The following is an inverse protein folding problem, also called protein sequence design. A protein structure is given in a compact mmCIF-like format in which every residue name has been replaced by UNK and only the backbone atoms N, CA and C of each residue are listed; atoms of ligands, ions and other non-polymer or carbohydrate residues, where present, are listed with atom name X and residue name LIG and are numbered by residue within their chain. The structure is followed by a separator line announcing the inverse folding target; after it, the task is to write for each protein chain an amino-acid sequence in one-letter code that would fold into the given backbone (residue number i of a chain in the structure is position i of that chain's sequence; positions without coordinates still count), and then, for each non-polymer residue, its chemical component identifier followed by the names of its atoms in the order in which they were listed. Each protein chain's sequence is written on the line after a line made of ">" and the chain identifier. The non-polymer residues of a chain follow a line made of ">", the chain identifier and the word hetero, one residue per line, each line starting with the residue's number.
data_IF_191965403980
#
_entry.id   IF_191965403980
#
_cell.length_a   1.000
_cell.length_b   1.000
_cell.length_c   1.000
_cell.angle_alpha   90.00
_cell.angle_beta   90.00
_cell.angle_gamma   90.00
#
_symmetry.space_group_name_H-M   'P 1'
#
loop_
_entity.id
_entity.type
_entity.pdbx_description
1 polymer ?
#
# COMPACT_ATOMS: atom_id res chain seq x y z
N UNK A 1 -9.84 -6.81 -20.51
CA UNK A 1 -7.85 -7.00 -21.17
C UNK A 1 -7.74 -5.11 -21.53
N UNK A 2 -7.76 -4.62 -20.17
CA UNK A 2 -6.83 -2.85 -20.67
C UNK A 2 -5.42 -2.82 -21.62
N UNK A 3 -5.13 -3.27 -22.32
CA UNK A 3 -3.99 -2.59 -23.37
C UNK A 3 -3.72 -1.16 -23.48
N UNK A 4 -2.75 -0.91 -23.08
CA UNK A 4 -2.47 0.90 -22.69
C UNK A 4 -3.00 2.05 -22.05
N UNK A 5 -2.78 2.07 -20.63
CA UNK A 5 -2.74 2.65 -20.15
C UNK A 5 -2.53 3.93 -20.00
N UNK A 6 -2.90 5.15 -19.82
CA UNK A 6 -2.16 6.35 -20.12
C UNK A 6 -2.31 7.29 -18.84
N UNK A 7 -1.23 7.46 -18.27
CA UNK A 7 -1.41 8.21 -17.27
C UNK A 7 -1.03 9.98 -17.57
N UNK A 8 -1.97 11.10 -17.94
CA UNK A 8 -1.12 12.53 -17.72
C UNK A 8 -1.17 12.87 -16.68
N UNK A 9 0.02 13.48 -16.38
CA UNK A 9 0.45 14.70 -15.43
C UNK A 9 1.20 15.76 -16.05
N UNK A 10 0.86 16.78 -15.25
CA UNK A 10 1.44 17.89 -15.47
C UNK A 10 2.85 18.05 -16.25
N UNK A 11 3.47 17.02 -15.50
CA UNK A 11 4.97 16.78 -16.25
C UNK A 11 5.06 16.28 -17.34
N UNK A 12 4.41 14.83 -17.45
CA UNK A 12 4.41 14.53 -18.85
C UNK A 12 3.61 13.31 -18.77
N UNK A 13 3.36 12.73 -19.76
CA UNK A 13 2.45 11.38 -20.07
C UNK A 13 3.27 10.25 -19.45
N UNK A 14 2.81 9.42 -19.04
CA UNK A 14 3.28 7.95 -18.45
C UNK A 14 3.07 6.78 -19.12
N UNK A 15 3.39 5.91 -20.24
CA UNK A 15 2.63 5.11 -20.82
C UNK A 15 3.03 3.94 -19.79
N UNK A 16 1.85 2.98 -19.41
CA UNK A 16 1.91 1.54 -18.49
C UNK A 16 1.52 0.80 -19.76
N UNK A 17 2.48 -0.13 -20.16
CA UNK A 17 2.65 -1.13 -20.83
C UNK A 17 2.14 -2.43 -20.16
N UNK A 18 1.79 -3.59 -20.37
CA UNK A 18 1.13 -4.81 -19.87
C UNK A 18 0.75 -5.12 -18.27
N UNK A 19 -0.34 -4.41 -18.44
CA UNK A 19 -1.05 -4.12 -17.53
C UNK A 19 -2.21 -5.00 -18.03
N UNK A 20 -2.24 -5.76 -17.07
CA UNK A 20 -3.80 -6.88 -17.06
C UNK A 20 -4.16 -6.17 -15.71
N UNK A 21 -5.75 -6.01 -15.47
CA UNK A 21 -6.77 -5.33 -15.20
C UNK A 21 -7.81 -6.46 -14.63
N UNK A 22 -7.91 -7.58 -14.12
CA UNK A 22 -9.51 -8.72 -13.78
C UNK A 22 -10.26 -7.87 -12.47
N UNK A 23 -11.68 -7.34 -12.79
CA UNK A 23 -12.51 -6.69 -11.72
C UNK A 23 -13.76 -7.78 -11.62
N UNK A 24 -14.03 -8.51 -10.80
CA UNK A 24 -14.91 -9.70 -10.42
C UNK A 24 -15.53 -8.92 -9.68
N UNK A 25 -17.06 -8.04 -9.83
CA UNK A 25 -17.92 -7.53 -8.99
C UNK A 25 -19.46 -7.98 -8.73
N UNK A 26 -19.73 -8.42 -7.34
CA UNK A 26 -21.07 -8.75 -7.31
C UNK A 26 -21.81 -8.00 -6.26
N UNK A 27 -22.82 -8.71 -6.04
CA UNK A 27 -24.04 -8.55 -4.66
C UNK A 27 -23.24 -7.99 -2.98
N UNK A 28 -22.46 -9.72 -3.27
CA UNK A 28 -21.63 -9.75 -1.79
C UNK A 28 -20.10 -10.17 -1.83
N UNK A 29 -19.40 -9.74 -3.87
CA UNK A 29 -18.23 -9.76 -3.63
C UNK A 29 -17.91 -8.92 -4.53
N UNK A 30 -16.55 -8.38 -4.24
CA UNK A 30 -15.31 -7.86 -4.94
C UNK A 30 -14.13 -8.50 -5.17
N UNK A 31 -13.73 -8.96 -6.21
CA UNK A 31 -12.43 -8.46 -6.19
C UNK A 31 -11.82 -8.18 -7.09
N UNK A 32 -10.80 -7.76 -7.20
CA UNK A 32 -9.85 -7.00 -8.13
C UNK A 32 -8.24 -7.78 -8.19
N UNK A 33 -7.86 -8.03 -9.17
CA UNK A 33 -6.26 -9.02 -9.57
C UNK A 33 -6.01 -7.82 -10.32
N UNK A 34 -4.64 -7.82 -10.48
CA UNK A 34 -3.54 -6.25 -10.95
C UNK A 34 -2.31 -7.34 -11.55
N UNK A 35 -1.70 -7.49 -12.52
CA UNK A 35 -0.62 -7.91 -12.70
C UNK A 35 0.07 -7.13 -14.06
N UNK A 36 1.39 -6.71 -13.54
CA UNK A 36 2.01 -5.86 -15.15
C UNK A 36 3.57 -6.39 -14.40
N UNK A 37 4.12 -7.20 -15.57
CA UNK A 37 5.37 -8.06 -15.35
C UNK A 37 5.75 -8.34 -14.22
N UNK A 38 6.48 -8.27 -13.09
CA UNK A 38 6.89 -8.34 -11.91
C UNK A 38 5.95 -8.22 -10.75
N UNK A 39 4.73 -7.58 -10.99
CA UNK A 39 3.89 -7.03 -9.93
C UNK A 39 2.81 -7.92 -9.83
N UNK A 40 2.91 -8.24 -9.18
CA UNK A 40 1.17 -8.83 -8.88
C UNK A 40 0.20 -8.00 -7.61
N UNK A 41 -0.40 -7.92 -7.85
CA UNK A 41 -1.74 -7.09 -6.42
C UNK A 41 -2.88 -7.52 -6.43
N UNK A 42 -3.14 -8.31 -5.82
CA UNK A 42 -4.75 -8.99 -5.52
C UNK A 42 -5.54 -8.20 -4.05
N UNK A 43 -6.84 -7.97 -4.40
CA UNK A 43 -7.73 -7.61 -3.10
C UNK A 43 -8.66 -8.53 -3.38
N UNK A 44 -9.42 -8.89 -2.32
CA UNK A 44 -11.08 -9.29 -1.84
C UNK A 44 -11.34 -9.12 -1.02
N UNK A 45 -13.12 -8.98 -1.41
CA UNK A 45 -13.76 -8.59 0.42
C UNK A 45 -15.06 -9.22 -0.36
N UNK A 46 -15.87 -9.64 0.88
CA UNK A 46 -17.01 -10.28 0.70
C UNK A 46 -17.86 -9.33 1.03
N UNK A 47 -17.63 -7.89 0.01
CA UNK A 47 -18.73 -7.13 -0.01
C UNK A 47 -19.06 -6.52 -1.70
N UNK A 48 -19.95 -5.86 -1.92
CA UNK A 48 -20.11 -5.18 -2.93
C UNK A 48 -19.18 -3.54 -3.41
N UNK A 49 -18.96 -3.83 -4.45
CA UNK A 49 -17.80 -2.60 -5.10
C UNK A 49 -18.60 -1.09 -3.91
N UNK A 50 -19.95 -0.80 -3.82
CA UNK A 50 -20.31 0.23 -3.40
C UNK A 50 -20.15 0.30 -1.75
N UNK A 51 -20.47 -0.89 -1.51
CA UNK A 51 -20.75 -0.77 0.34
C UNK A 51 -18.67 -0.73 0.44
N UNK A 52 -18.42 -1.46 -0.85
CA UNK A 52 -16.49 -1.11 -0.05
C UNK A 52 -16.38 0.14 -0.45
N UNK A 53 -16.97 1.13 -1.46
CA UNK A 53 -16.31 2.61 -1.95
C UNK A 53 -17.28 3.44 -0.39
N UNK A 54 -18.40 3.23 -0.06
CA UNK A 54 -18.89 3.64 1.35
C UNK A 54 -18.27 3.82 2.18
N UNK A 55 -18.19 1.89 2.70
CA UNK A 55 -16.99 1.67 4.02
C UNK A 55 -15.44 2.47 3.68
N UNK A 56 -15.07 2.39 3.07
CA UNK A 56 -13.86 2.98 3.00
C UNK A 56 -13.52 4.92 2.96
N UNK A 57 -14.99 5.10 2.54
CA UNK A 57 -15.04 6.72 2.39
C UNK A 57 -14.80 7.18 4.47
N UNK A 58 -15.69 6.35 4.50
CA UNK A 58 -16.29 6.79 6.16
C UNK A 58 -15.24 6.61 6.63
N UNK A 59 -14.19 5.19 6.75
CA UNK A 59 -13.09 5.02 7.66
C UNK A 59 -11.88 5.68 7.56
N UNK A 60 -11.61 6.44 6.12
CA UNK A 60 -10.75 7.53 5.96
C UNK A 60 -11.15 8.92 6.23
N UNK A 61 -12.59 9.33 6.45
CA UNK A 61 -12.89 10.29 7.31
C UNK A 61 -13.07 10.19 9.12
N UNK A 62 -13.81 8.83 9.70
CA UNK A 62 -13.44 8.76 10.86
C UNK A 62 -11.73 8.87 11.18
N UNK A 63 -10.80 8.41 10.64
CA UNK A 63 -8.84 8.25 10.50
C UNK A 63 -8.31 9.37 10.48
N UNK A 64 -9.37 10.41 9.52
CA UNK A 64 -8.56 11.88 9.52
C UNK A 64 -8.83 12.63 10.61
N UNK A 65 -10.05 12.89 11.23
CA UNK A 65 -10.73 13.20 12.17
C UNK A 65 -9.91 12.73 13.35
N UNK A 66 -9.58 11.47 14.19
CA UNK A 66 -8.86 10.99 14.76
C UNK A 66 -7.35 11.42 14.80
N UNK A 67 -6.47 11.13 13.61
CA UNK A 67 -5.50 11.98 13.26
C UNK A 67 -5.13 13.30 13.74
N UNK A 68 -6.09 14.30 13.90
CA UNK A 68 -5.97 15.68 14.29
C UNK A 68 -6.28 15.91 16.01
N UNK A 69 -6.83 14.60 16.21
CA UNK A 69 -6.23 14.98 17.90
C UNK A 69 -5.36 14.03 18.17
N UNK A 70 -4.80 13.10 17.28
CA UNK A 70 -3.84 12.09 17.83
C UNK A 70 -4.24 11.22 19.11
N UNK A 71 -5.65 11.12 18.51
CA UNK A 71 -5.69 9.73 18.97
C UNK A 71 -6.77 8.72 18.15
N UNK A 72 -6.18 7.48 18.23
CA UNK A 72 -6.68 6.56 17.40
C UNK A 72 -8.11 5.68 18.29
N UNK A 73 -8.99 6.15 17.92
CA UNK A 73 -10.60 4.69 18.10
C UNK A 73 -10.33 3.71 17.55
N UNK A 74 -9.81 2.24 17.65
CA UNK A 74 -9.47 1.31 16.84
C UNK A 74 -11.08 0.89 16.69
N UNK A 75 -11.64 0.42 17.91
CA UNK A 75 -13.24 0.17 17.59
C UNK A 75 -14.09 1.13 16.74
N UNK A 76 -13.75 2.11 16.60
CA UNK A 76 -14.86 3.06 15.76
C UNK A 76 -14.18 2.97 14.09
N UNK A 77 -12.85 2.57 14.43
CA UNK A 77 -12.29 2.39 12.64
C UNK A 77 -12.65 0.88 12.40
N UNK A 78 -12.44 0.06 12.99
CA UNK A 78 -12.58 -1.29 13.11
C UNK A 78 -14.18 -2.17 12.63
N UNK A 79 -15.29 -1.40 13.04
CA UNK A 79 -16.20 -0.80 12.61
C UNK A 79 -16.84 -0.56 11.28
N UNK A 80 -16.05 0.51 10.95
CA UNK A 80 -16.27 1.41 9.89
C UNK A 80 -15.19 0.83 8.68
N UNK A 81 -13.98 0.32 8.79
CA UNK A 81 -14.17 -0.98 7.72
C UNK A 81 -14.56 -1.74 6.77
N UNK A 82 -14.53 -1.97 5.65
CA UNK A 82 -15.47 -3.18 5.16
C UNK A 82 -14.12 -4.33 5.53
N UNK A 83 -14.49 -5.87 5.87
CA UNK A 83 -13.80 -6.95 5.90
C UNK A 83 -12.79 -6.99 4.27
N UNK A 84 -11.72 -7.08 3.93
CA UNK A 84 -10.94 -7.44 3.12
C UNK A 84 -9.57 -7.63 3.31
N UNK A 85 -9.17 -8.52 2.15
CA UNK A 85 -7.72 -8.73 2.04
C UNK A 85 -7.10 -7.95 1.32
N UNK A 86 -6.10 -7.68 1.30
CA UNK A 86 -5.16 -6.94 0.01
C UNK A 86 -3.48 -7.51 0.09
N UNK A 87 -2.90 -7.91 -0.77
CA UNK A 87 -1.94 -8.12 -1.03
C UNK A 87 -0.83 -7.66 -2.10
N UNK A 88 0.09 -7.63 -2.26
CA UNK A 88 1.20 -6.38 -3.04
C UNK A 88 2.05 -7.39 -3.10
N UNK A 89 2.56 -7.58 -4.66
CA UNK A 89 4.59 -8.49 -4.08
C UNK A 89 4.92 -7.49 -6.10
N UNK A 90 5.94 -6.87 -5.73
CA UNK A 90 7.06 -6.10 -6.75
C UNK A 90 8.25 -6.71 -6.82
N UNK A 91 8.39 -6.81 -8.30
CA UNK A 91 9.77 -6.90 -8.21
C UNK A 91 10.67 -5.63 -8.91
N UNK A 92 11.45 -5.84 -9.92
CA UNK A 92 12.30 -4.60 -10.60
C UNK A 92 11.47 -3.98 -11.40
N UNK A 93 10.67 -4.77 -12.22
CA UNK A 93 10.13 -4.62 -13.80
C UNK A 93 8.97 -4.47 -13.68
N UNK A 94 8.30 -3.38 -12.94
CA UNK A 94 6.78 -2.96 -12.65
C UNK A 94 6.62 -1.63 -13.02
N UNK A 95 5.01 -1.98 -12.86
CA UNK A 95 4.36 -0.43 -13.05
C UNK A 95 4.78 0.74 -11.72
N UNK A 96 5.42 0.43 -10.65
CA UNK A 96 5.39 1.48 -9.57
C UNK A 96 6.90 2.06 -10.12
N UNK A 97 7.68 1.01 -10.24
CA UNK A 97 8.87 1.68 -11.20
C UNK A 97 8.83 2.69 -12.41
N UNK A 98 7.86 2.43 -13.13
CA UNK A 98 7.29 3.20 -14.26
C UNK A 98 7.00 4.76 -13.81
N UNK A 99 6.81 4.32 -12.09
CA UNK A 99 5.15 5.75 -12.25
C UNK A 99 6.45 6.41 -10.89
N UNK A 100 7.24 5.89 -10.70
CA UNK A 100 8.51 6.35 -10.07
C UNK A 100 10.04 7.48 -11.00
N UNK A 101 9.99 6.70 -12.06
CA UNK A 101 11.14 6.88 -13.35
C UNK A 101 11.34 8.52 -13.27
N UNK A 102 9.98 8.85 -13.81
CA UNK A 102 10.14 10.71 -13.90
C UNK A 102 10.68 11.55 -12.81
N UNK A 103 10.36 10.91 -12.27
CA UNK A 103 11.41 11.98 -10.51
C UNK A 103 12.42 11.32 -10.28
N UNK A 104 13.28 9.98 -11.12
CA UNK A 104 14.55 9.45 -10.76
C UNK A 104 14.32 8.75 -9.69
N UNK A 105 13.44 8.04 -8.81
CA UNK A 105 13.26 7.50 -8.27
C UNK A 105 13.06 5.76 -8.76
N UNK A 106 13.72 5.12 -7.97
CA UNK A 106 13.33 3.19 -7.99
C UNK A 106 13.36 2.49 -6.84
N UNK A 107 12.62 1.33 -6.84
CA UNK A 107 12.66 -0.01 -5.78
C UNK A 107 12.76 -0.96 -6.36
N UNK A 108 13.18 -1.88 -5.92
CA UNK A 108 13.32 -2.45 -6.24
C UNK A 108 12.64 -4.32 -5.90
N UNK A 109 12.18 -4.37 -4.66
CA UNK A 109 11.50 -5.21 -4.01
C UNK A 109 10.48 -4.27 -3.39
N UNK A 110 9.15 -4.67 -3.49
CA UNK A 110 7.96 -3.93 -2.58
C UNK A 110 6.84 -5.50 -2.01
N UNK A 111 6.96 -5.46 -0.95
CA UNK A 111 5.84 -6.43 -0.97
C UNK A 111 4.48 -5.71 0.80
N UNK A 112 3.80 -5.84 0.91
CA UNK A 112 2.53 -5.65 1.43
C UNK A 112 1.49 -6.16 1.75
N UNK A 113 1.15 -6.62 2.51
CA UNK A 113 -0.53 -7.12 2.90
C UNK A 113 -0.74 -6.17 3.85
N UNK A 114 -2.19 -6.35 3.96
CA UNK A 114 -3.38 -5.62 4.68
C UNK A 114 -4.45 -6.41 4.83
N UNK A 115 -4.96 -6.28 5.70
CA UNK A 115 -6.03 -7.23 5.70
C UNK A 115 -7.40 -6.59 7.27
N UNK A 116 -8.72 -6.54 6.78
CA UNK A 116 -9.68 -6.66 8.32
C UNK A 116 -9.99 -7.57 7.98
N UNK A 117 -10.81 -8.40 9.26
CA UNK A 117 -12.14 -8.95 9.17
C UNK A 117 -12.68 -8.72 10.54
N UNK A 118 -12.34 -9.35 11.53
CA UNK A 118 -12.49 -9.05 13.45
C UNK A 118 -10.76 -8.25 13.84
N UNK A 119 -9.90 -8.12 13.21
CA UNK A 119 -8.37 -7.17 13.26
C UNK A 119 -7.88 -6.35 12.04
N UNK A 120 -7.38 -5.38 12.21
CA UNK A 120 -6.23 -4.54 11.08
C UNK A 120 -5.13 -5.03 11.37
N UNK A 121 -4.95 -5.41 10.27
CA UNK A 121 -3.37 -5.89 9.71
C UNK A 121 -3.01 -5.59 8.85
N UNK A 122 -1.68 -4.92 8.82
CA UNK A 122 -1.00 -4.39 7.71
C UNK A 122 0.78 -4.62 8.67
N UNK A 123 1.25 -5.15 6.82
CA UNK A 123 2.78 -5.55 6.92
C UNK A 123 3.19 -5.05 5.38
N UNK A 124 4.22 -4.44 5.71
CA UNK A 124 4.71 -4.21 3.88
C UNK A 124 6.33 -3.89 4.67
N UNK A 125 7.02 -4.05 3.98
CA UNK A 125 8.43 -3.50 3.17
C UNK A 125 8.46 -3.57 1.79
N UNK A 126 9.54 -2.07 1.60
CA UNK A 126 10.24 -1.66 -0.13
C UNK A 126 11.93 -2.53 0.26
N UNK A 127 12.46 -2.59 -0.28
CA UNK A 127 13.63 -3.19 -0.49
C UNK A 127 14.11 -2.28 -1.45
N UNK A 128 16.12 -2.18 -1.55
CA UNK A 128 16.22 -0.75 -2.13
C UNK A 128 15.77 0.45 -3.17
N UNK A 129 14.98 0.74 -2.47
CA UNK A 129 14.56 2.58 -2.43
C UNK A 129 15.53 3.40 -2.72
N UNK A 130 15.74 3.89 -4.05
CA UNK A 130 16.40 5.19 -4.83
C UNK A 130 15.94 6.26 -4.91
N UNK A 131 16.06 7.12 -4.50
CA UNK A 131 15.76 8.42 -4.49
C UNK A 131 16.10 9.74 -5.49
N UNK A 132 17.31 8.68 -6.07
CA UNK A 132 18.12 9.74 -7.05
C UNK A 132 19.48 10.19 -6.36
N UNK A 133 19.07 10.64 -5.13
CA UNK A 133 20.24 11.71 -3.99
C UNK A 133 20.76 10.63 -2.96
N UNK A 134 19.31 9.68 -2.60
CA UNK A 134 20.09 8.98 -1.60
C UNK A 134 19.21 7.25 -1.60
N UNK A 135 20.25 6.27 -1.34
CA UNK A 135 19.97 5.20 -0.85
C UNK A 135 19.58 4.42 0.21
N UNK A 136 18.12 3.59 0.17
CA UNK A 136 18.01 3.68 0.92
C UNK A 136 17.56 1.83 1.31
N UNK A 137 18.22 1.02 2.05
CA UNK A 137 18.20 -0.41 2.00
C UNK A 137 16.67 -1.71 2.13
N UNK A 138 16.67 -0.69 3.29
CA UNK A 138 14.58 -1.53 3.19
C UNK A 138 14.40 -0.56 3.97
N UNK A 139 12.70 -0.21 4.15
CA UNK A 139 12.07 0.98 4.20
C UNK A 139 10.45 -0.68 4.98
N UNK A 140 10.22 -0.37 6.31
CA UNK A 140 9.00 -1.62 6.84
C UNK A 140 8.38 -0.63 7.47
N UNK A 141 6.76 -1.09 6.99
CA UNK A 141 5.69 -0.63 8.11
C UNK A 141 4.84 -1.86 8.31
N UNK A 142 4.19 -1.61 9.93
CA UNK A 142 3.62 -2.91 10.35
C UNK A 142 2.54 -2.28 11.23
N UNK A 143 1.54 -2.40 11.26
CA UNK A 143 0.19 -2.39 12.08
C UNK A 143 -0.65 -3.43 12.12
N UNK A 144 -0.86 -3.67 13.99
CA UNK A 144 -1.46 -4.75 14.07
C UNK A 144 -2.16 -4.38 15.08
N UNK A 145 -3.24 -5.23 15.17
CA UNK A 145 -3.92 -4.72 16.25
C UNK A 145 -4.27 -5.63 17.30
N UNK A 146 -4.49 -5.38 18.89
CA UNK A 146 -4.42 -5.92 19.45
C UNK A 146 -5.74 -5.42 20.50
N UNK A 147 -6.58 -6.08 21.10
CA UNK A 147 -7.97 -5.44 21.61
C UNK A 147 -8.26 -3.85 20.87
N UNK A 148 -8.12 -3.08 21.78
CA UNK A 148 -8.62 -1.97 21.47
C UNK A 148 -7.36 -0.90 21.41
N UNK A 149 -6.15 -1.72 21.33
CA UNK A 149 -4.84 -0.94 20.61
C UNK A 149 -4.61 -1.44 19.31
N UNK A 150 -3.80 -0.65 18.50
CA UNK A 150 -3.14 -0.82 17.42
C UNK A 150 -1.63 -0.89 17.73
N UNK A 151 -0.60 -1.78 17.42
CA UNK A 151 0.89 -1.62 17.56
C UNK A 151 1.25 -1.12 16.02
N UNK A 152 2.26 -0.07 16.01
CA UNK A 152 2.50 0.13 15.03
C UNK A 152 3.87 -0.45 14.89
N UNK A 153 4.56 -0.44 14.32
CA UNK A 153 6.05 -0.66 13.72
C UNK A 153 6.77 -0.23 12.36
N UNK A 154 6.94 0.94 12.40
CA UNK A 154 7.89 1.24 11.21
C UNK A 154 9.57 1.87 11.31
N UNK A 155 10.01 1.29 9.97
CA UNK A 155 11.48 1.61 10.17
C UNK A 155 12.08 2.16 9.21
N UNK A 156 13.28 2.61 9.11
CA UNK A 156 14.20 2.27 7.88
C UNK A 156 15.27 1.89 8.02
N UNK A 157 16.01 0.58 7.56
CA UNK A 157 17.30 0.42 7.35
C UNK A 157 18.00 0.55 6.28
N UNK A 158 19.69 1.02 6.99
CA UNK A 158 20.53 1.40 5.83
C UNK A 158 21.67 -0.12 6.17
N UNK A 159 22.12 -0.62 5.23
CA UNK A 159 23.76 -1.57 5.81
C UNK A 159 25.11 -0.71 5.08
N UNK A 160 26.03 -0.22 6.16
CA UNK A 160 26.95 0.39 5.87
C UNK A 160 27.15 0.85 4.83
N UNK A 161 27.78 2.10 4.32
CA UNK A 161 28.37 2.46 3.49
C UNK A 161 27.52 3.94 2.53
N UNK A 162 26.69 4.09 2.69
CA UNK A 162 26.52 5.53 1.78
C UNK A 162 25.65 6.76 2.48
N UNK A 163 25.32 6.63 3.76
CA UNK A 163 24.71 7.37 4.51
C UNK A 163 25.68 7.27 6.23
N UNK A 164 26.63 7.89 7.06
CA UNK A 164 26.98 7.46 8.51
C UNK A 164 25.86 8.76 9.36
N UNK A 165 24.46 8.56 8.71
CA UNK A 165 23.17 9.17 9.77
C UNK A 165 22.12 8.50 9.57
N UNK A 166 21.86 7.39 9.09
CA UNK A 166 20.50 6.69 9.57
C UNK A 166 21.04 4.98 9.64
N UNK A 167 21.64 4.41 10.56
CA UNK A 167 22.18 2.81 10.47
C UNK A 167 20.28 1.93 11.04
N UNK A 168 19.33 2.82 11.96
CA UNK A 168 17.98 2.34 12.15
C UNK A 168 17.74 3.07 12.86
N UNK A 169 16.09 3.46 12.28
CA UNK A 169 15.02 4.60 12.89
C UNK A 169 13.48 3.15 13.16
N UNK A 170 13.29 3.03 14.00
CA UNK A 170 12.20 2.67 14.00
C UNK A 170 10.87 2.95 15.40
N UNK A 171 9.49 3.45 14.80
CA UNK A 171 8.72 3.64 16.11
C UNK A 171 7.84 2.76 16.50
N UNK A 172 7.39 2.66 17.59
CA UNK A 172 6.70 1.14 18.18
C UNK A 172 5.98 2.04 18.89
#
# INVERSE_FOLDING_TARGET
>A
DLQDLFFRRHSGTIALSDVALKLDAADSLTTLRILNRDLVADFDSPCSIDTLATRFSRASEILAGQMESYMIDVDTLGQALPPFNFGLVAGRSNLINDILAPSKMSVQNVRMRAAHDSIIYLDGYARRFDTGSMRIDSVFIGARQHGKHIHLDAGIENRRGNLDQFHKVSLK
#
